data_IF_366074827596
#
_entry.id   IF_366074827596
#
_cell.length_a   1.000
_cell.length_b   1.000
_cell.length_c   1.000
_cell.angle_alpha   90.00
_cell.angle_beta   90.00
_cell.angle_gamma   90.00
#
_symmetry.space_group_name_H-M   'P 1'
#
loop_
_entity.id
_entity.type
_entity.pdbx_description
1 polymer ?
#
# COMPACT_ATOMS: atom_id res chain seq x y z
N UNK A 1 12.27 13.02 11.72
CA UNK A 1 11.08 13.37 12.37
C UNK A 1 10.07 12.07 11.84
N UNK A 2 9.08 11.46 12.34
CA UNK A 2 7.87 10.57 11.55
C UNK A 2 6.61 10.92 12.21
N UNK A 3 6.19 11.55 11.23
CA UNK A 3 4.82 11.49 11.52
C UNK A 3 3.88 10.19 11.33
N UNK A 4 3.01 9.46 12.40
CA UNK A 4 2.38 8.01 12.16
C UNK A 4 0.70 8.56 11.95
N UNK A 5 -0.33 8.01 11.22
CA UNK A 5 -1.04 7.95 10.95
C UNK A 5 -1.99 6.21 10.79
N UNK A 6 -2.94 5.82 11.40
CA UNK A 6 -3.49 5.26 11.03
C UNK A 6 -5.18 5.14 10.24
N UNK A 7 -4.80 4.87 8.54
CA UNK A 7 -5.79 4.55 8.09
C UNK A 7 -6.90 3.02 8.20
N UNK A 8 -8.23 3.43 8.27
CA UNK A 8 -9.43 2.19 8.70
C UNK A 8 -9.35 2.24 6.82
N UNK A 9 -9.65 0.65 6.15
CA UNK A 9 -10.22 0.68 5.02
C UNK A 9 -11.72 0.63 4.90
N UNK A 10 -12.59 1.02 4.49
CA UNK A 10 -13.95 1.49 4.43
C UNK A 10 -14.39 0.16 4.07
N UNK A 11 -14.31 -0.97 3.48
CA UNK A 11 -14.56 -2.17 3.47
C UNK A 11 -13.71 -3.23 4.53
N UNK A 12 -13.83 -4.07 5.08
CA UNK A 12 -13.09 -5.18 5.65
C UNK A 12 -12.57 -5.91 4.60
N UNK A 13 -10.94 -6.51 4.67
CA UNK A 13 -10.56 -7.30 3.43
C UNK A 13 -11.11 -9.12 4.18
N UNK A 14 -10.68 -9.84 3.53
CA UNK A 14 -10.87 -11.02 4.38
C UNK A 14 -9.51 -11.38 4.56
N UNK A 15 -7.98 -11.04 3.98
CA UNK A 15 -7.17 -11.18 3.48
C UNK A 15 -6.26 -9.79 3.26
N UNK A 16 -5.25 -9.57 4.46
CA UNK A 16 -4.43 -8.68 4.68
C UNK A 16 -4.16 -8.19 3.24
N UNK A 17 -4.60 -6.67 2.85
CA UNK A 17 -4.11 -6.43 1.44
C UNK A 17 -2.55 -6.33 0.86
N UNK A 18 -2.39 -6.25 -0.07
CA UNK A 18 -1.22 -5.32 -0.26
C UNK A 18 -1.38 -3.79 -0.31
N UNK A 19 -0.74 -2.91 0.09
CA UNK A 19 -0.96 -1.55 -0.08
C UNK A 19 0.41 -0.74 -0.44
N UNK A 20 -0.10 -0.30 -1.30
CA UNK A 20 1.12 1.24 -1.89
C UNK A 20 0.50 2.36 -1.98
N UNK A 21 2.10 2.70 -2.15
CA UNK A 21 1.85 4.60 -0.77
C UNK A 21 2.10 5.52 -2.50
N UNK A 22 1.44 6.58 -2.19
CA UNK A 22 1.64 7.29 -3.17
C UNK A 22 2.22 8.88 -2.41
N UNK A 23 3.05 9.57 -2.24
CA UNK A 23 3.27 11.32 -1.88
C UNK A 23 2.54 12.01 -2.93
N UNK A 24 1.70 12.63 -2.37
CA UNK A 24 0.65 13.27 -4.04
C UNK A 24 1.13 15.00 -3.73
N UNK A 25 1.10 15.38 -2.38
CA UNK A 25 1.43 16.41 -2.15
C UNK A 25 2.44 16.82 -0.87
N UNK A 26 3.12 17.43 -1.05
CA UNK A 26 4.24 17.72 0.13
C UNK A 26 4.83 18.79 0.62
N UNK A 27 4.10 19.93 0.86
CA UNK A 27 3.66 21.05 1.82
C UNK A 27 5.54 21.74 3.12
N UNK A 28 6.41 21.63 2.89
CA UNK A 28 7.25 21.74 3.83
C UNK A 28 8.25 22.98 4.26
N UNK A 29 8.22 23.46 5.11
CA UNK A 29 9.14 24.59 5.31
C UNK A 29 11.05 24.39 5.55
N UNK A 30 11.34 24.14 4.29
CA UNK A 30 12.26 23.55 4.02
C UNK A 30 12.78 23.09 2.88
N UNK A 31 14.23 23.52 2.42
CA UNK A 31 15.03 23.70 1.15
C UNK A 31 15.33 22.48 0.65
N UNK A 32 15.53 21.17 1.26
CA UNK A 32 16.11 20.10 0.56
C UNK A 32 15.64 19.06 1.76
N UNK A 33 15.19 18.10 1.00
CA UNK A 33 14.15 16.88 2.16
C UNK A 33 14.23 15.66 0.78
N UNK A 34 14.98 14.73 1.97
CA UNK A 34 14.66 13.15 1.54
C UNK A 34 13.35 12.82 2.48
N UNK A 35 12.22 12.36 1.69
CA UNK A 35 10.87 12.25 2.29
C UNK A 35 9.88 11.20 1.95
N UNK A 36 10.48 9.97 2.70
CA UNK A 36 10.17 8.45 2.93
C UNK A 36 8.73 8.30 3.38
N UNK A 37 7.95 7.89 2.61
CA UNK A 37 6.22 7.27 3.22
C UNK A 37 6.51 5.63 3.04
N UNK A 38 5.91 5.18 4.39
CA UNK A 38 5.93 3.37 3.97
C UNK A 38 4.40 3.31 4.94
N UNK A 39 4.52 2.06 4.11
CA UNK A 39 3.43 1.27 5.04
C UNK A 39 3.47 0.45 5.88
N UNK A 40 2.83 0.27 7.40
CA UNK A 40 3.36 -0.50 8.13
C UNK A 40 1.73 -1.16 9.05
N UNK A 41 2.09 -2.29 9.78
CA UNK A 41 1.00 -2.47 10.34
C UNK A 41 0.20 -3.29 9.42
N UNK A 42 0.25 -3.91 8.12
CA UNK A 42 -1.45 -3.68 7.44
C UNK A 42 -1.94 -5.49 7.59
N UNK A 43 -3.34 -4.45 7.97
CA UNK A 43 -4.20 -5.83 8.28
C UNK A 43 -5.37 -5.82 7.84
N UNK A 44 -6.30 -6.52 8.32
CA UNK A 44 -7.71 -6.85 7.07
C UNK A 44 -9.07 -5.46 7.38
N UNK A 45 -8.29 -5.06 8.60
CA UNK A 45 -9.09 -3.31 8.74
C UNK A 45 -8.42 -2.45 8.51
N UNK A 46 -6.83 -2.22 8.36
CA UNK A 46 -6.57 -0.95 7.73
C UNK A 46 -4.72 -1.35 7.85
N UNK A 47 -4.06 -0.48 8.01
CA UNK A 47 -2.77 0.33 8.14
C UNK A 47 -2.25 1.44 8.70
N UNK A 48 -1.00 1.26 9.32
CA UNK A 48 -0.24 3.04 9.44
C UNK A 48 0.12 3.41 8.13
N UNK A 49 0.12 4.39 8.13
CA UNK A 49 1.11 5.61 7.35
C UNK A 49 2.06 6.09 8.10
N UNK A 50 3.67 5.89 7.59
CA UNK A 50 4.96 6.81 8.73
C UNK A 50 4.81 7.39 7.28
N UNK A 51 5.18 8.24 7.76
CA UNK A 51 6.03 9.35 6.89
C UNK A 51 7.35 9.94 7.32
N UNK A 52 8.33 9.53 7.42
CA UNK A 52 9.79 9.83 7.35
C UNK A 52 10.23 11.22 6.99
N UNK A 53 10.81 12.31 7.87
CA UNK A 53 11.29 14.05 7.40
C UNK A 53 12.35 13.65 8.29
N UNK A 54 12.85 14.77 7.73
CA UNK A 54 14.57 15.25 8.42
C UNK A 54 14.10 16.08 9.54
N UNK A 55 14.94 16.08 11.06
CA UNK A 55 14.93 16.82 12.19
C UNK A 55 14.13 18.06 12.25
N UNK A 56 14.47 19.26 11.24
CA UNK A 56 14.42 20.50 11.47
C UNK A 56 12.99 21.32 10.34
N UNK A 57 12.65 19.94 10.06
CA UNK A 57 11.64 20.04 8.73
C UNK A 57 10.40 20.13 9.45
N UNK A 58 9.75 21.70 9.38
CA UNK A 58 7.82 21.73 9.72
C UNK A 58 7.45 22.12 8.66
N UNK A 59 6.58 20.68 8.74
CA UNK A 59 5.68 20.13 7.99
C UNK A 59 4.46 20.79 8.12
N UNK A 60 3.55 21.84 6.76
CA UNK A 60 2.41 21.96 6.85
C UNK A 60 1.17 20.94 6.19
N UNK A 61 1.23 20.81 5.02
CA UNK A 61 0.40 19.37 4.66
C UNK A 61 1.25 18.30 3.61
N UNK A 62 0.86 17.24 4.50
CA UNK A 62 0.90 15.86 3.44
C UNK A 62 0.05 15.66 3.19
N UNK A 63 0.17 14.85 1.98
CA UNK A 63 -1.32 13.84 1.18
C UNK A 63 -0.52 12.85 0.76
N UNK A 64 -0.94 11.73 1.23
CA UNK A 64 -0.74 10.31 0.69
C UNK A 64 -1.81 9.75 0.01
N UNK A 65 -1.71 9.49 -1.43
CA UNK A 65 -2.81 8.58 -1.67
C UNK A 65 -2.41 7.17 -1.69
N UNK A 66 -3.24 6.03 -1.65
CA UNK A 66 -3.29 4.44 -1.81
C UNK A 66 -3.86 4.18 -2.52
N UNK A 67 -3.49 2.47 -2.47
CA UNK A 67 -4.01 1.49 -3.04
C UNK A 67 -4.07 0.51 -2.31
N UNK A 68 -4.89 -0.50 -2.36
CA UNK A 68 -5.17 -1.41 -1.21
C UNK A 68 -5.80 -2.50 -2.37
N UNK A 69 -5.15 -3.46 -2.80
CA UNK A 69 -5.28 -4.67 -3.34
C UNK A 69 -5.33 -6.02 -2.96
N UNK A 70 -6.11 -7.16 -2.46
CA UNK A 70 -6.00 -8.18 -2.43
C UNK A 70 -6.21 -8.77 -3.53
N UNK A 71 -5.45 -10.05 -4.28
CA UNK A 71 -5.48 -10.59 -5.20
C UNK A 71 -6.21 -11.79 -4.31
N UNK A 72 -7.53 -12.06 -4.60
CA UNK A 72 -8.56 -13.34 -4.15
C UNK A 72 -7.86 -14.38 -5.42
N UNK A 73 -7.26 -15.33 -4.46
CA UNK A 73 -7.11 -16.64 -4.81
C UNK A 73 -8.51 -16.82 -5.25
N UNK A 74 -8.87 -16.90 -6.31
CA UNK A 74 -10.01 -17.54 -6.48
C UNK A 74 -9.30 -19.02 -7.24
N UNK A 75 -9.61 -19.77 -6.97
CA UNK A 75 -9.46 -21.65 -7.35
C UNK A 75 -7.94 -21.65 -8.08
N UNK A 76 -6.83 -21.51 -7.06
CA UNK A 76 -5.44 -22.22 -7.67
C UNK A 76 -6.05 -23.92 -7.08
N UNK A 77 -7.50 -24.36 -8.06
CA UNK A 77 -7.42 -26.12 -7.93
C UNK A 77 -5.76 -26.08 -8.86
N UNK A 78 -4.89 -27.05 -8.39
CA UNK A 78 -4.11 -27.60 -9.15
C UNK A 78 -4.30 -27.95 -10.78
N UNK A 79 -3.71 -27.21 -11.25
CA UNK A 79 -3.48 -27.37 -12.94
C UNK A 79 -2.77 -28.89 -12.91
N UNK A 80 -3.46 -29.90 -13.44
CA UNK A 80 -3.72 -31.19 -13.00
C UNK A 80 -2.00 -31.02 -14.77
N UNK A 81 -1.19 -31.41 -14.90
CA UNK A 81 -0.42 -31.09 -16.19
C UNK A 81 -0.55 -31.69 -17.76
N UNK A 82 -2.01 -32.48 -17.54
CA UNK A 82 -2.00 -33.84 -19.10
C UNK A 82 -3.57 -33.24 -19.21
N UNK A 83 -3.93 -32.00 -19.97
CA UNK A 83 -5.06 -32.13 -20.90
C UNK A 83 -4.72 -31.27 -22.05
N UNK A 84 -3.25 -30.95 -22.86
CA UNK A 84 -3.39 -30.69 -24.12
C UNK A 84 -3.25 -31.84 -24.83
N UNK A 85 -4.63 -32.29 -25.58
CA UNK A 85 -5.01 -33.06 -26.12
C UNK A 85 -5.34 -32.21 -27.22
N UNK A 86 -4.32 -32.00 -28.79
CA UNK A 86 -4.48 -31.59 -29.80
C UNK A 86 -6.14 -32.67 -30.28
N UNK A 87 -6.85 -31.50 -31.37
CA UNK A 87 -7.62 -31.57 -31.92
C UNK A 87 -7.38 -30.62 -33.29
N UNK A 88 -7.18 -30.84 -33.71
CA UNK A 88 -6.64 -30.00 -35.39
C UNK A 88 -8.35 -30.53 -35.89
N UNK A 89 -8.70 -29.71 -36.58
CA UNK A 89 -9.48 -30.42 -37.68
C UNK A 89 -8.22 -29.60 -39.17
#
# INVERSE_FOLDING_TARGET
>A
MAVTFRVTFKHFYLTPPCVSLTLETLKVNSQGHEVATSAREVDQNGFDVEVSLDRQDRVHIITVAYIACCMDRGDLLPLTPNQFTSSRP
#
